data_IF_847490181226
#
_entry.id   IF_847490181226
#
_cell.length_a   1.000
_cell.length_b   1.000
_cell.length_c   1.000
_cell.angle_alpha   90.00
_cell.angle_beta   90.00
_cell.angle_gamma   90.00
#
_symmetry.space_group_name_H-M   'P 1'
#
loop_
_entity.id
_entity.type
_entity.pdbx_description
1 polymer ?
#
# COMPACT_ATOMS: atom_id res chain seq x y z
N UNK A 1 -25.32 -1.04 1.00
CA UNK A 1 -24.66 -1.56 -0.01
C UNK A 1 -23.17 -0.19 0.40
N UNK A 2 -21.69 -0.91 0.10
CA UNK A 2 -20.96 0.06 0.14
C UNK A 2 -20.65 0.18 -1.00
N UNK A 3 -20.00 2.13 -1.02
CA UNK A 3 -19.54 2.00 -2.32
C UNK A 3 -18.62 1.47 -3.16
N UNK A 4 -18.08 0.74 -2.80
CA UNK A 4 -17.33 -0.17 -3.29
C UNK A 4 -17.57 -1.57 -3.63
N UNK A 5 -18.99 -1.67 -3.51
CA UNK A 5 -19.48 -3.47 -3.82
C UNK A 5 -19.32 -3.87 -5.15
N UNK A 6 -19.26 -3.07 -6.37
CA UNK A 6 -18.88 -2.90 -7.43
C UNK A 6 -17.36 -3.13 -8.37
N UNK A 7 -16.71 -2.74 -7.03
CA UNK A 7 -15.51 -2.30 -7.99
C UNK A 7 -14.87 -3.55 -7.91
N UNK A 8 -14.33 -4.18 -9.31
CA UNK A 8 -13.35 -5.39 -9.17
C UNK A 8 -11.62 -4.87 -9.49
N UNK A 9 -10.79 -5.57 -9.42
CA UNK A 9 -9.31 -5.51 -9.30
C UNK A 9 -9.35 -6.00 -10.99
N UNK A 10 -8.85 -4.99 -11.52
CA UNK A 10 -8.17 -4.88 -13.35
C UNK A 10 -6.68 -5.34 -13.52
N UNK A 11 -6.77 -6.73 -14.15
CA UNK A 11 -5.90 -6.92 -14.66
C UNK A 11 -5.19 -8.26 -13.19
N UNK A 12 -3.91 -8.09 -13.88
CA UNK A 12 -3.16 -9.03 -12.97
C UNK A 12 -2.09 -8.46 -11.93
N UNK A 13 -1.55 -6.93 -11.68
CA UNK A 13 -0.65 -6.53 -11.25
C UNK A 13 -1.52 -5.48 -9.96
N UNK A 14 -0.45 -5.95 -9.11
CA UNK A 14 -1.30 -5.30 -7.77
C UNK A 14 0.40 -4.17 -7.78
N UNK A 15 0.47 -3.08 -7.88
CA UNK A 15 1.35 -2.32 -7.29
C UNK A 15 0.96 -1.09 -6.05
N UNK A 16 2.16 -1.61 -5.37
CA UNK A 16 2.72 -1.14 -4.09
C UNK A 16 3.55 -0.06 -4.30
N UNK A 17 3.09 1.60 -4.10
CA UNK A 17 3.52 2.54 -4.62
C UNK A 17 3.61 3.41 -3.37
N UNK A 18 4.02 4.67 -3.48
CA UNK A 18 4.74 6.08 -2.19
C UNK A 18 3.43 6.51 -3.22
N UNK A 19 2.70 6.98 -1.95
CA UNK A 19 1.61 8.00 -2.47
C UNK A 19 1.13 8.42 -1.17
N UNK A 20 1.78 10.02 -0.67
CA UNK A 20 1.46 10.08 0.22
C UNK A 20 -0.34 11.10 0.85
N UNK A 21 -1.19 10.64 -0.36
CA UNK A 21 -2.41 11.71 -0.30
C UNK A 21 -3.45 10.23 0.35
N UNK A 22 -2.91 8.87 0.33
CA UNK A 22 -3.62 7.09 0.45
C UNK A 22 -3.42 6.64 1.89
N UNK A 23 -4.06 6.38 2.40
CA UNK A 23 -4.27 5.42 3.62
C UNK A 23 -3.36 3.96 3.18
N UNK A 24 -3.92 3.74 1.95
CA UNK A 24 -3.24 1.97 1.55
C UNK A 24 -3.11 2.29 -0.01
N UNK A 25 -1.62 2.31 -0.23
CA UNK A 25 -1.73 2.68 -1.34
C UNK A 25 -0.82 1.52 -2.54
N UNK A 26 -2.47 0.67 -2.48
CA UNK A 26 -2.72 -0.13 -3.61
C UNK A 26 -3.34 0.17 -4.79
N UNK A 27 -2.56 -0.16 -5.98
CA UNK A 27 -3.20 0.14 -7.30
C UNK A 27 -3.06 -1.22 -7.94
N UNK A 28 -3.95 -0.86 -9.14
CA UNK A 28 -4.00 -2.27 -10.05
C UNK A 28 -3.49 -1.66 -11.90
N UNK A 29 -4.13 -2.05 -12.32
CA UNK A 29 -3.74 -1.67 -13.86
C UNK A 29 -4.67 -0.76 -14.26
N UNK A 30 -5.89 -0.16 -13.85
CA UNK A 30 -6.64 0.90 -14.05
C UNK A 30 -6.41 2.11 -12.73
N UNK A 31 -6.02 1.98 -11.87
CA UNK A 31 -6.30 2.60 -10.39
C UNK A 31 -5.78 2.47 -9.27
N UNK A 32 -6.15 3.82 -8.21
CA UNK A 32 -6.20 3.28 -7.09
C UNK A 32 -6.87 2.41 -6.38
N UNK A 33 -6.69 1.42 -5.91
CA UNK A 33 -7.67 0.28 -5.13
C UNK A 33 -8.31 1.44 -3.61
N UNK A 34 -9.34 0.67 -3.83
CA UNK A 34 -9.99 1.28 -2.47
C UNK A 34 -9.29 0.65 -1.34
N UNK A 35 -9.13 1.73 -0.38
CA UNK A 35 -8.67 1.34 1.47
C UNK A 35 -9.23 0.58 2.02
N UNK A 36 -10.59 0.23 2.06
CA UNK A 36 -11.32 -0.16 2.50
C UNK A 36 -11.35 -1.64 2.84
N UNK A 37 -11.11 -1.75 4.48
CA UNK A 37 -10.76 -2.93 4.97
C UNK A 37 -11.63 -4.25 4.86
N UNK A 38 -12.89 -3.86 4.55
CA UNK A 38 -13.97 -4.96 3.90
C UNK A 38 -13.37 -5.06 2.60
N UNK A 39 -13.46 -4.21 1.76
CA UNK A 39 -13.45 -4.50 0.35
C UNK A 39 -12.14 -5.19 -0.04
N UNK A 40 -10.46 -4.88 0.80
CA UNK A 40 -10.02 -5.36 0.41
C UNK A 40 -8.95 -6.42 0.87
N UNK A 41 -10.14 -7.29 2.05
CA UNK A 41 -10.32 -8.77 2.54
C UNK A 41 -10.85 -9.37 1.47
N UNK A 42 -12.28 -8.90 1.39
CA UNK A 42 -12.78 -9.63 0.08
C UNK A 42 -12.53 -9.68 -1.41
N UNK A 43 -11.67 -8.37 -1.88
CA UNK A 43 -12.00 -8.34 -3.49
C UNK A 43 -9.93 -9.12 -3.45
N UNK A 44 -9.21 -8.41 -2.71
CA UNK A 44 -7.66 -9.30 -2.71
C UNK A 44 -7.27 -10.35 -1.72
N UNK A 45 -8.41 -11.09 -0.59
CA UNK A 45 -7.83 -12.23 0.11
C UNK A 45 -7.00 -11.53 1.31
N UNK A 46 -6.60 -10.61 1.60
CA UNK A 46 -5.88 -9.83 2.61
C UNK A 46 -6.03 -10.00 4.16
N UNK A 47 -5.53 -10.31 4.51
CA UNK A 47 -5.49 -10.20 6.15
C UNK A 47 -5.65 -9.41 6.78
N UNK A 48 -6.62 -9.43 7.91
CA UNK A 48 -6.75 -7.79 8.37
C UNK A 48 -5.43 -7.36 9.37
N UNK A 49 -4.36 -8.07 9.45
CA UNK A 49 -3.34 -7.99 9.84
C UNK A 49 -2.74 -7.07 8.86
N UNK A 50 -2.25 -7.42 7.29
CA UNK A 50 -1.93 -7.27 6.34
C UNK A 50 -2.68 -5.71 5.88
N UNK A 51 -3.86 -6.02 6.12
CA UNK A 51 -4.21 -4.36 5.67
C UNK A 51 -4.09 -3.63 6.98
N UNK A 52 -3.83 -3.20 8.09
CA UNK A 52 -3.45 -2.21 9.09
C UNK A 52 -2.12 -1.96 9.39
N UNK A 53 -1.29 -2.76 8.52
CA UNK A 53 0.12 -2.40 8.67
C UNK A 53 0.50 -1.94 7.32
N UNK A 54 -0.29 -2.02 6.33
CA UNK A 54 -0.15 -1.56 4.93
C UNK A 54 -0.82 0.17 5.42
N UNK A 55 -1.87 0.27 5.58
CA UNK A 55 -2.57 1.64 6.28
C UNK A 55 -1.29 2.11 7.85
N UNK A 56 -0.99 1.28 7.82
CA UNK A 56 0.19 2.11 9.19
C UNK A 56 1.11 3.04 8.55
N UNK A 57 1.78 2.10 7.25
CA UNK A 57 2.97 2.02 6.36
C UNK A 57 2.21 3.81 5.66
N UNK A 58 0.96 3.50 4.78
CA UNK A 58 1.08 4.85 4.53
C UNK A 58 0.83 6.32 5.55
N UNK A 59 0.35 6.08 6.40
CA UNK A 59 0.23 7.29 7.64
C UNK A 59 1.82 7.80 8.00
N UNK A 60 2.59 6.56 7.99
CA UNK A 60 3.97 6.93 8.65
C UNK A 60 4.85 7.56 7.30
N UNK A 61 4.50 7.23 6.28
CA UNK A 61 4.64 7.76 4.77
C UNK A 61 3.96 9.57 5.21
N UNK A 62 2.79 9.73 5.31
CA UNK A 62 2.21 11.26 5.19
C UNK A 62 2.67 11.84 6.39
N UNK A 63 3.39 11.55 7.68
CA UNK A 63 3.97 12.28 8.60
C UNK A 63 5.35 12.42 8.08
N UNK A 64 5.85 11.51 7.46
CA UNK A 64 7.32 11.74 6.50
C UNK A 64 7.25 13.35 5.80
N UNK A 65 5.93 13.59 5.12
CA UNK A 65 5.90 14.00 4.02
C UNK A 65 5.49 15.52 5.04
N UNK A 66 4.26 15.81 5.47
CA UNK A 66 4.31 16.64 6.06
C UNK A 66 5.33 17.58 6.93
N UNK A 67 6.31 16.76 7.62
CA UNK A 67 7.44 16.93 8.61
C UNK A 67 8.95 17.51 7.33
N UNK A 68 8.63 16.83 5.82
CA UNK A 68 10.20 17.43 4.89
C UNK A 68 9.97 18.92 4.88
N UNK A 69 9.26 19.80 5.35
CA UNK A 69 9.42 21.40 5.55
C UNK A 69 10.68 22.01 6.48
N UNK A 70 11.32 20.80 7.37
CA UNK A 70 12.45 20.96 8.73
C UNK A 70 13.26 20.26 9.08
N UNK A 71 13.48 19.60 8.63
CA UNK A 71 14.70 19.14 9.35
C UNK A 71 15.80 17.80 8.74
N UNK A 72 16.92 17.56 9.08
CA UNK A 72 18.28 17.15 8.62
C UNK A 72 17.92 15.67 9.63
N UNK A 73 17.71 14.58 8.85
CA UNK A 73 17.60 12.56 9.03
C UNK A 73 16.62 12.60 7.93
N UNK A 74 16.02 13.25 6.73
CA UNK A 74 15.25 12.56 5.88
C UNK A 74 15.71 10.85 5.09
N UNK A 75 17.06 11.02 5.07
CA UNK A 75 17.81 10.18 4.10
C UNK A 75 17.27 8.78 4.95
N UNK A 76 17.32 8.94 6.19
CA UNK A 76 17.63 7.91 7.01
C UNK A 76 15.63 7.54 7.29
N UNK A 77 15.17 8.28 7.55
CA UNK A 77 13.56 8.16 7.56
C UNK A 77 12.40 7.21 6.56
N UNK A 78 13.03 8.20 5.21
CA UNK A 78 12.99 7.43 3.89
C UNK A 78 13.65 6.00 3.72
N UNK A 79 14.96 5.52 4.27
CA UNK A 79 15.52 4.23 4.22
C UNK A 79 14.17 3.06 5.50
N UNK A 80 14.00 3.85 6.03
CA UNK A 80 13.05 2.97 6.99
C UNK A 80 12.01 2.79 6.62
N UNK A 81 11.15 3.47 5.58
CA UNK A 81 9.98 3.18 5.41
C UNK A 81 10.22 2.38 4.01
N UNK A 82 11.42 2.49 3.55
CA UNK A 82 11.53 1.45 2.09
C UNK A 82 12.01 0.14 2.36
N UNK A 83 12.65 0.18 3.65
CA UNK A 83 13.06 -1.20 4.18
C UNK A 83 11.48 -1.77 4.65
N UNK A 84 10.54 -0.89 5.53
CA UNK A 84 9.04 -1.39 5.65
C UNK A 84 8.33 -1.98 4.73
N UNK A 85 8.53 -0.93 3.59
CA UNK A 85 7.59 -1.42 2.63
C UNK A 85 8.33 -2.14 1.74
N UNK A 86 9.00 -3.22 1.50
CA UNK A 86 10.02 -4.35 1.52
C UNK A 86 9.27 -5.32 1.73
N UNK A 87 9.49 -5.57 3.35
CA UNK A 87 8.27 -6.26 4.50
C UNK A 87 7.10 -6.53 4.40
N UNK A 88 6.25 -5.55 3.84
CA UNK A 88 4.91 -5.58 3.17
C UNK A 88 4.80 -5.88 2.17
N UNK A 89 5.76 -5.91 1.00
CA UNK A 89 5.67 -6.56 0.02
C UNK A 89 5.76 -7.91 -0.14
N UNK A 90 6.87 -8.66 0.74
CA UNK A 90 7.39 -10.33 0.78
C UNK A 90 5.50 -10.49 1.25
N UNK A 91 4.81 -9.23 2.22
CA UNK A 91 3.96 -10.48 2.75
C UNK A 91 2.60 -10.28 1.78
N UNK A 92 2.54 -9.68 1.14
CA UNK A 92 1.60 -9.35 -0.22
C UNK A 92 1.93 -10.12 -1.05
N UNK A 93 2.71 -10.56 -1.59
CA UNK A 93 3.32 -12.04 -2.57
C UNK A 93 3.18 -12.86 -1.84
N UNK A 94 3.08 -13.31 -0.19
CA UNK A 94 2.36 -14.75 0.17
C UNK A 94 1.22 -14.53 0.42
N UNK A 95 0.40 -13.61 0.22
CA UNK A 95 -1.25 -13.47 0.39
C UNK A 95 -2.09 -13.50 -0.89
N UNK A 96 -0.81 -12.83 -2.00
CA UNK A 96 -2.05 -12.75 -2.97
C UNK A 96 -1.06 -13.04 -4.70
N UNK A 97 0.10 -13.61 -4.22
CA UNK A 97 0.73 -13.93 -5.33
C UNK A 97 0.50 -14.84 -6.58
N UNK A 98 -0.02 -15.99 -5.48
CA UNK A 98 -1.19 -16.77 -6.75
C UNK A 98 -1.80 -16.36 -7.31
N UNK A 99 -2.62 -15.31 -7.12
CA UNK A 99 -3.30 -14.62 -8.24
C UNK A 99 -3.12 -13.56 -9.22
N UNK A 100 -1.87 -12.75 -8.11
CA UNK A 100 -1.36 -11.19 -8.77
C UNK A 100 0.15 -11.12 -8.17
N UNK A 101 0.49 -10.61 -9.56
CA UNK A 101 1.71 -9.98 -9.63
C UNK A 101 2.00 -8.95 -8.84
N UNK A 102 2.84 -8.78 -7.60
CA UNK A 102 3.12 -7.73 -6.72
C UNK A 102 4.10 -7.19 -7.28
N UNK A 103 4.14 -5.77 -7.19
CA UNK A 103 4.95 -5.05 -7.55
C UNK A 103 5.40 -3.72 -6.92
N UNK A 104 6.67 -3.28 -6.54
CA UNK A 104 6.97 -2.36 -5.52
C UNK A 104 7.12 -0.90 -5.99
N UNK A 105 7.00 -0.29 -6.26
CA UNK A 105 7.45 1.23 -6.42
C UNK A 105 8.46 1.80 -5.43
N UNK A 106 9.33 1.87 -5.49
CA UNK A 106 10.12 3.49 -4.14
C UNK A 106 9.86 4.46 -4.53
N UNK A 107 10.35 5.57 -3.53
CA UNK A 107 10.30 6.85 -3.79
C UNK A 107 11.48 7.19 -4.66
N UNK A 108 11.29 8.09 -5.58
CA UNK A 108 12.64 8.45 -6.25
C UNK A 108 12.70 10.14 -6.35
#
# INVERSE_FOLDING_TARGET
MSEYDDVEVAGRTIRFMWDYWVGVPLWDEEGLLPEDESWLRRALGLSSTLVADLAAWGQAMGRVVDHRTTVRGEDEALAELDARARGLVAWLEREVGDTYEVVYRPWR
#
